data_IF_745441548198
#
_entry.id   IF_745441548198
#
_cell.length_a   1.000
_cell.length_b   1.000
_cell.length_c   1.000
_cell.angle_alpha   90.00
_cell.angle_beta   90.00
_cell.angle_gamma   90.00
#
_symmetry.space_group_name_H-M   'P 1'
#
loop_
_entity.id
_entity.type
_entity.pdbx_description
1 polymer ?
#
# COMPACT_ATOMS: atom_id res chain seq x y z
N UNK A 1 31.71 -63.01 -40.79
CA UNK A 1 30.79 -61.63 -40.78
C UNK A 1 30.32 -61.76 -39.36
N UNK A 2 29.74 -62.95 -38.57
CA UNK A 2 29.40 -63.02 -37.00
C UNK A 2 30.59 -62.09 -35.93
N UNK A 3 31.61 -62.57 -36.01
CA UNK A 3 32.37 -61.61 -35.38
C UNK A 3 32.41 -60.38 -35.37
N UNK A 4 32.61 -60.15 -36.35
CA UNK A 4 32.20 -58.14 -36.68
C UNK A 4 31.59 -57.51 -36.26
N UNK A 5 30.08 -58.63 -36.47
CA UNK A 5 28.92 -57.66 -36.17
C UNK A 5 28.66 -58.27 -34.44
N UNK A 6 28.97 -59.32 -33.94
CA UNK A 6 29.17 -58.89 -32.31
C UNK A 6 30.05 -57.67 -31.20
N UNK A 7 31.38 -57.52 -32.21
CA UNK A 7 32.16 -56.45 -31.88
C UNK A 7 31.61 -55.20 -32.31
N UNK A 8 30.85 -54.86 -32.84
CA UNK A 8 30.09 -53.71 -33.59
C UNK A 8 28.83 -53.71 -32.45
N UNK A 9 28.04 -54.75 -32.21
CA UNK A 9 27.16 -55.13 -30.86
C UNK A 9 27.74 -54.19 -29.86
N UNK A 10 28.83 -54.71 -29.04
CA UNK A 10 29.77 -54.30 -28.19
C UNK A 10 29.89 -53.51 -27.87
N UNK A 11 30.85 -52.52 -29.45
CA UNK A 11 30.72 -51.16 -29.25
C UNK A 11 29.74 -50.32 -28.91
N UNK A 12 28.55 -50.39 -29.98
CA UNK A 12 27.25 -50.43 -29.22
C UNK A 12 26.74 -49.68 -28.31
N UNK A 13 26.85 -50.89 -27.34
CA UNK A 13 26.70 -51.64 -25.85
C UNK A 13 27.66 -49.89 -24.94
N UNK A 14 29.04 -50.35 -25.28
CA UNK A 14 29.62 -49.22 -24.75
C UNK A 14 29.41 -47.81 -24.72
N UNK A 15 28.94 -47.36 -25.96
CA UNK A 15 28.45 -46.19 -26.06
C UNK A 15 27.22 -45.76 -25.50
N UNK A 16 26.12 -46.85 -25.25
CA UNK A 16 25.23 -45.73 -24.61
C UNK A 16 25.00 -45.57 -22.89
N UNK A 17 26.48 -46.27 -22.31
CA UNK A 17 26.72 -46.28 -20.94
C UNK A 17 27.55 -44.40 -20.42
N UNK A 18 27.55 -43.88 -21.44
CA UNK A 18 27.96 -42.48 -20.36
C UNK A 18 26.83 -41.50 -20.08
N UNK A 19 26.63 -41.39 -19.24
CA UNK A 19 25.57 -40.46 -18.00
C UNK A 19 26.06 -39.17 -18.81
N UNK A 20 25.29 -38.53 -19.72
CA UNK A 20 25.65 -37.13 -20.11
C UNK A 20 24.43 -36.22 -19.37
N UNK A 21 25.64 -35.62 -18.71
CA UNK A 21 24.75 -34.43 -17.94
C UNK A 21 23.96 -33.44 -18.56
N UNK A 22 22.59 -33.89 -19.02
CA UNK A 22 21.48 -32.93 -19.19
C UNK A 22 20.98 -31.93 -18.39
N UNK A 23 21.28 -30.49 -18.78
CA UNK A 23 20.97 -29.54 -17.89
C UNK A 23 19.27 -29.09 -17.81
N UNK A 24 18.44 -30.05 -17.67
CA UNK A 24 16.89 -29.95 -17.62
C UNK A 24 17.11 -28.21 -16.63
N UNK A 25 16.37 -27.68 -17.68
CA UNK A 25 15.96 -25.90 -16.79
C UNK A 25 14.54 -26.55 -15.44
N UNK A 26 15.10 -26.80 -14.49
CA UNK A 26 13.93 -26.60 -13.10
C UNK A 26 13.38 -25.03 -12.79
N UNK A 27 12.25 -24.70 -12.74
CA UNK A 27 11.72 -23.38 -12.16
C UNK A 27 11.21 -24.41 -10.26
N UNK A 28 12.34 -23.21 -9.64
CA UNK A 28 11.54 -23.41 -8.13
C UNK A 28 10.74 -22.08 -7.87
N UNK A 29 9.57 -22.10 -7.65
CA UNK A 29 8.48 -20.92 -7.12
C UNK A 29 7.95 -21.32 -5.79
N UNK A 30 8.24 -20.21 -4.88
CA UNK A 30 8.12 -20.00 -4.02
C UNK A 30 7.20 -19.00 -3.25
N UNK A 31 6.39 -18.99 -2.61
CA UNK A 31 5.21 -17.81 -2.57
C UNK A 31 5.04 -17.86 -0.73
N UNK A 32 4.77 -16.34 -0.34
CA UNK A 32 4.45 -16.10 0.94
C UNK A 32 3.01 -15.56 0.84
N UNK A 33 1.63 -15.45 1.67
CA UNK A 33 0.58 -14.59 2.09
C UNK A 33 1.40 -13.63 2.63
N UNK A 34 1.02 -12.42 2.63
CA UNK A 34 0.88 -11.16 3.32
C UNK A 34 -0.16 -10.05 3.16
N UNK A 35 -0.40 -9.51 4.36
CA UNK A 35 -1.58 -8.44 4.45
C UNK A 35 -0.98 -7.34 3.50
N UNK A 36 -2.15 -6.84 2.82
CA UNK A 36 -1.77 -5.55 1.67
C UNK A 36 -2.95 -4.60 2.01
N UNK A 37 -2.42 -2.97 2.04
CA UNK A 37 -3.47 -2.34 1.92
C UNK A 37 -3.69 -1.46 0.83
N UNK A 38 -4.93 -0.83 0.39
CA UNK A 38 -4.89 -0.55 -0.82
C UNK A 38 -5.72 0.95 -0.65
N UNK A 39 -5.72 1.77 -0.93
CA UNK A 39 -6.02 3.25 -0.98
C UNK A 39 -6.46 3.45 -2.13
N UNK A 40 -7.85 3.79 -1.89
CA UNK A 40 -8.57 4.48 -3.22
C UNK A 40 -8.65 6.72 -3.28
N UNK A 41 -7.95 6.66 -4.02
CA UNK A 41 -8.04 8.84 -3.94
C UNK A 41 -9.16 8.96 -4.69
N UNK A 42 -9.61 10.23 -4.75
CA UNK A 42 -10.49 10.92 -5.40
C UNK A 42 -10.41 12.10 -5.12
N UNK A 43 -10.83 13.47 -5.96
CA UNK A 43 -11.33 14.54 -5.94
C UNK A 43 -12.82 14.48 -5.58
N UNK A 44 -13.22 15.83 -4.64
CA UNK A 44 -14.62 16.20 -3.78
C UNK A 44 -15.65 16.12 -5.37
N UNK A 45 -15.09 16.13 -6.80
CA UNK A 45 -15.63 15.65 -8.13
C UNK A 45 -16.62 14.51 -8.40
N UNK A 46 -15.88 13.47 -7.29
CA UNK A 46 -15.57 12.40 -7.62
C UNK A 46 -15.04 11.28 -8.66
N UNK A 47 -13.96 12.51 -9.24
CA UNK A 47 -13.08 11.84 -10.59
C UNK A 47 -11.78 11.46 -9.52
N UNK A 48 -11.05 9.88 -10.32
CA UNK A 48 -10.28 9.49 -9.61
C UNK A 48 -8.80 10.45 -9.39
N UNK A 49 -8.30 10.33 -8.62
CA UNK A 49 -6.40 10.86 -8.40
C UNK A 49 -5.65 10.04 -9.22
N UNK A 50 -5.94 9.74 -10.75
CA UNK A 50 -4.84 9.10 -11.66
C UNK A 50 -3.52 9.91 -11.41
N UNK A 51 -2.75 9.28 -11.72
CA UNK A 51 -0.95 9.57 -11.31
C UNK A 51 -0.57 10.50 -10.32
N UNK A 52 -1.90 10.02 -9.12
CA UNK A 52 -1.15 11.10 -8.01
C UNK A 52 -0.13 10.31 -7.00
N UNK A 53 0.89 11.48 -6.75
CA UNK A 53 1.95 11.46 -5.82
C UNK A 53 1.03 10.47 -4.32
N UNK A 54 2.08 9.71 -4.22
CA UNK A 54 1.90 8.30 -3.20
C UNK A 54 3.30 8.49 -2.21
N UNK A 55 3.39 8.95 -1.02
CA UNK A 55 4.07 8.95 -0.18
C UNK A 55 3.70 8.36 1.53
N UNK A 56 4.50 7.24 1.80
CA UNK A 56 3.85 6.60 2.82
C UNK A 56 5.27 6.41 3.51
N UNK A 57 5.07 7.10 5.43
CA UNK A 57 5.60 6.87 6.39
C UNK A 57 5.12 5.90 7.33
N UNK A 58 6.36 5.27 7.61
CA UNK A 58 6.42 4.19 8.78
C UNK A 58 6.32 5.10 10.21
N UNK A 59 5.53 4.46 11.05
CA UNK A 59 4.73 4.74 12.72
C UNK A 59 6.56 5.43 13.10
N UNK A 60 7.70 4.26 12.92
CA UNK A 60 8.79 4.79 13.77
C UNK A 60 10.04 6.13 13.56
N UNK A 61 9.14 6.85 12.10
CA UNK A 61 10.13 7.56 11.18
C UNK A 61 8.83 8.36 10.52
N UNK A 62 7.90 9.81 10.73
CA UNK A 62 7.35 10.24 10.32
C UNK A 62 7.68 11.33 9.06
N UNK A 63 8.79 11.33 9.44
CA UNK A 63 9.73 12.85 8.84
C UNK A 63 10.43 11.78 7.40
N UNK A 64 10.57 10.71 7.27
CA UNK A 64 11.18 10.19 6.53
C UNK A 64 10.39 9.32 5.68
N UNK A 65 10.40 9.74 4.14
CA UNK A 65 9.80 8.64 3.61
C UNK A 65 10.43 7.11 4.03
N UNK A 66 9.04 6.27 3.94
CA UNK A 66 9.55 4.78 3.84
C UNK A 66 9.17 4.06 2.59
N UNK A 67 8.15 4.56 1.79
CA UNK A 67 8.11 4.35 0.40
C UNK A 67 7.28 5.46 -0.11
N UNK A 68 7.31 5.24 -1.73
CA UNK A 68 6.79 6.28 -2.46
C UNK A 68 6.07 5.49 -3.72
N UNK A 69 5.05 6.43 -4.26
CA UNK A 69 4.53 5.42 -5.21
C UNK A 69 3.65 6.39 -5.87
N UNK A 70 2.50 6.18 -7.08
CA UNK A 70 1.70 7.16 -7.84
C UNK A 70 0.68 6.03 -7.86
N UNK A 71 -0.43 6.41 -8.06
CA UNK A 71 -2.06 5.85 -8.00
C UNK A 71 -2.23 5.53 -9.83
N UNK A 72 -2.85 4.82 -9.71
CA UNK A 72 -2.98 3.84 -11.01
C UNK A 72 -4.44 5.03 -11.63
N UNK A 73 -4.97 4.39 -13.09
CA UNK A 73 -6.01 5.20 -13.69
C UNK A 73 -6.74 5.73 -13.06
N UNK A 74 -7.16 4.53 -11.82
CA UNK A 74 -8.79 4.69 -11.24
C UNK A 74 -8.47 5.47 -9.47
N UNK A 75 -7.24 5.79 -9.32
CA UNK A 75 -7.11 6.54 -8.14
C UNK A 75 -6.54 5.20 -6.85
N UNK A 76 -6.13 4.08 -7.42
CA UNK A 76 -5.52 3.32 -6.16
C UNK A 76 -4.29 3.39 -6.67
N UNK A 77 -3.76 2.77 -5.16
CA UNK A 77 -2.36 2.39 -5.03
C UNK A 77 -2.23 1.44 -3.77
N UNK A 78 -1.71 0.52 -3.85
CA UNK A 78 -1.46 -0.80 -3.29
C UNK A 78 -0.29 -0.95 -2.19
N UNK A 79 -0.25 -1.55 -1.58
CA UNK A 79 1.13 -1.26 -0.38
C UNK A 79 0.99 -2.49 0.29
N UNK A 80 2.13 -2.95 0.91
CA UNK A 80 2.28 -3.95 1.94
C UNK A 80 3.36 -3.20 2.95
N UNK A 81 2.65 -3.10 4.10
CA UNK A 81 3.57 -2.41 5.08
C UNK A 81 4.21 -3.76 5.86
N UNK A 82 5.27 -2.86 6.11
CA UNK A 82 6.39 -4.10 7.17
C UNK A 82 5.94 -4.38 8.51
N UNK A 83 5.44 -5.98 8.55
CA UNK A 83 4.39 -6.35 9.55
C UNK A 83 5.56 -6.40 11.08
N UNK A 84 7.24 -5.87 10.79
CA UNK A 84 7.79 -5.98 11.86
C UNK A 84 7.53 -4.25 13.02
N UNK A 85 7.06 -3.47 11.99
CA UNK A 85 6.69 -2.40 12.17
C UNK A 85 5.17 -2.19 12.79
N UNK A 86 4.69 -2.26 13.67
CA UNK A 86 3.26 -2.04 14.07
C UNK A 86 3.02 -0.66 14.66
N UNK A 87 2.03 -0.08 13.98
CA UNK A 87 1.58 1.24 14.61
C UNK A 87 0.97 1.67 13.55
N UNK A 88 0.53 3.18 13.82
CA UNK A 88 -0.03 3.88 12.80
C UNK A 88 1.01 4.64 11.75
N UNK A 89 0.56 3.95 10.38
CA UNK A 89 1.39 4.52 8.74
C UNK A 89 -0.04 5.85 9.01
N UNK A 90 1.28 6.57 8.20
CA UNK A 90 0.79 7.89 7.25
C UNK A 90 0.75 7.70 6.18
N UNK A 91 -0.77 7.80 4.97
CA UNK A 91 -0.29 7.73 3.81
C UNK A 91 -0.46 8.94 3.25
N UNK A 92 0.35 10.14 2.46
CA UNK A 92 0.08 10.97 1.63
C UNK A 92 -0.45 10.97 0.38
N UNK A 93 -1.68 11.05 -0.27
CA UNK A 93 -1.55 11.49 -2.00
C UNK A 93 -1.85 12.76 -1.96
N UNK A 94 -1.14 13.53 -2.88
CA UNK A 94 -1.13 14.70 -3.95
C UNK A 94 -1.09 14.39 -5.21
N UNK A 95 -1.75 15.59 -6.02
CA UNK A 95 -2.10 15.62 -7.06
C UNK A 95 -2.16 17.30 -7.59
N UNK A 96 -2.06 17.81 -8.53
CA UNK A 96 -2.08 19.40 -8.70
C UNK A 96 -2.11 20.27 -7.93
N UNK A 97 -1.39 20.35 -6.66
CA UNK A 97 -1.95 20.68 -5.34
C UNK A 97 -3.20 20.62 -4.12
N UNK A 98 -3.84 19.86 -5.03
CA UNK A 98 -4.67 19.25 -4.05
C UNK A 98 -4.00 18.17 -3.15
N UNK A 99 -4.80 17.68 -1.92
CA UNK A 99 -3.74 16.31 -1.37
C UNK A 99 -4.71 16.08 0.16
N UNK A 100 -4.74 14.61 0.70
CA UNK A 100 -4.86 14.12 1.60
C UNK A 100 -4.06 13.01 2.20
N UNK A 101 -4.27 12.88 3.44
CA UNK A 101 -3.28 11.83 4.54
C UNK A 101 -4.34 11.10 4.88
N UNK A 102 -3.76 10.11 5.03
CA UNK A 102 -5.26 9.15 6.37
C UNK A 102 -3.96 8.13 7.15
N UNK A 103 -4.51 8.07 8.29
CA UNK A 103 -3.74 7.45 9.11
C UNK A 103 -4.06 6.17 9.46
N UNK A 104 -3.41 4.82 8.87
CA UNK A 104 -3.82 3.70 8.83
C UNK A 104 -3.30 2.64 9.98
N UNK A 105 -3.90 2.26 11.45
CA UNK A 105 -3.46 1.20 12.23
C UNK A 105 -2.87 0.01 11.17
N UNK A 106 -1.59 -0.31 11.63
CA UNK A 106 -0.75 -1.79 11.45
C UNK A 106 -0.45 -3.05 12.49
N UNK A 107 -1.47 -3.75 12.89
CA UNK A 107 -0.53 -4.79 13.95
C UNK A 107 -1.45 -5.32 14.36
N UNK A 108 -1.64 -6.03 15.50
CA UNK A 108 -2.52 -7.28 15.80
C UNK A 108 -4.00 -6.46 16.85
N UNK A 109 -3.32 -5.14 17.12
CA UNK A 109 -4.68 -4.45 17.91
C UNK A 109 -5.45 -3.56 16.58
N UNK A 110 -4.98 -3.84 15.19
CA UNK A 110 -5.55 -2.79 13.92
C UNK A 110 -6.88 -4.25 13.93
N UNK A 111 -7.66 -3.11 14.27
CA UNK A 111 -9.73 -3.65 13.86
C UNK A 111 -9.26 -3.50 12.47
N UNK A 112 -10.06 -4.34 11.43
CA UNK A 112 -10.32 -3.57 9.72
C UNK A 112 -10.86 -2.83 9.46
N UNK A 113 -10.94 -1.26 9.91
CA UNK A 113 -11.72 -0.21 10.05
C UNK A 113 -11.58 -0.10 8.87
N UNK A 114 -12.35 0.44 7.73
CA UNK A 114 -12.64 1.31 6.84
C UNK A 114 -12.40 2.92 7.25
N UNK A 115 -11.23 3.33 7.00
CA UNK A 115 -11.20 5.27 7.51
C UNK A 115 -11.12 6.03 6.04
N UNK A 116 -11.78 7.38 6.26
CA UNK A 116 -11.54 8.18 5.59
C UNK A 116 -11.05 9.87 5.76
N UNK A 117 -10.13 10.16 5.01
CA UNK A 117 -9.78 11.35 5.43
C UNK A 117 -10.92 12.60 5.89
N UNK A 118 -12.33 12.66 5.19
CA UNK A 118 -13.24 13.46 5.06
C UNK A 118 -13.64 13.26 6.01
N UNK A 119 -14.37 13.99 6.60
CA UNK A 119 -15.63 15.06 7.76
C UNK A 119 -16.67 14.36 7.66
N UNK A 120 -17.72 14.32 8.23
CA UNK A 120 -19.06 13.45 7.74
C UNK A 120 -19.84 14.66 8.25
N UNK A 121 -20.97 15.03 7.52
CA UNK A 121 -21.93 16.27 7.59
C UNK A 121 -22.37 16.30 8.94
N UNK A 122 -22.34 15.82 10.03
CA UNK A 122 -22.58 15.90 11.90
C UNK A 122 -21.98 16.03 12.36
N UNK A 123 -20.29 15.89 11.79
CA UNK A 123 -18.69 16.76 12.40
C UNK A 123 -18.98 17.73 11.96
N UNK A 124 -19.22 18.38 10.81
CA UNK A 124 -19.01 19.77 10.14
C UNK A 124 -20.32 20.75 11.21
N UNK A 125 -21.46 20.10 10.91
CA UNK A 125 -22.43 21.12 11.62
C UNK A 125 -22.23 21.54 12.66
N UNK A 126 -21.46 20.13 14.03
CA UNK A 126 -21.14 20.60 15.37
C UNK A 126 -19.40 21.68 15.07
N UNK A 127 -19.37 21.44 14.33
CA UNK A 127 -17.72 22.49 14.09
C UNK A 127 -18.51 23.83 13.88
N UNK A 128 -19.11 24.08 13.68
CA UNK A 128 -19.96 25.41 13.00
C UNK A 128 -20.74 26.09 13.93
N UNK A 129 -21.66 25.15 14.65
CA UNK A 129 -22.35 25.69 15.63
C UNK A 129 -21.10 26.04 17.22
N UNK A 130 -19.99 24.84 17.56
CA UNK A 130 -19.14 25.75 17.91
C UNK A 130 -18.60 26.77 17.76
N UNK A 131 -18.16 27.22 16.40
CA UNK A 131 -18.16 28.52 15.71
C UNK A 131 -18.84 29.65 16.38
N UNK A 132 -20.19 29.54 15.49
CA UNK A 132 -20.97 30.43 15.92
C UNK A 132 -20.95 31.00 17.35
N UNK A 133 -21.13 29.58 17.91
CA UNK A 133 -21.47 30.05 20.10
C UNK A 133 -20.01 30.82 20.57
N UNK A 134 -18.93 30.41 19.91
CA UNK A 134 -17.60 31.36 20.24
C UNK A 134 -17.51 32.59 19.96
N UNK A 135 -18.13 32.78 18.91
CA UNK A 135 -18.41 34.59 18.20
C UNK A 135 -19.77 35.02 18.99
N UNK A 136 -21.20 34.59 19.13
CA UNK A 136 -21.63 35.22 20.41
C UNK A 136 -21.08 35.38 21.61
N UNK A 137 -20.54 34.08 22.27
CA UNK A 137 -19.36 34.38 23.72
C UNK A 137 -18.78 35.88 24.14
N UNK A 138 -18.14 35.48 22.69
CA UNK A 138 -16.94 36.74 22.41
C UNK A 138 -17.71 37.95 22.28
N UNK A 139 -18.71 38.38 21.84
CA UNK A 139 -19.42 39.57 21.38
C UNK A 139 -20.35 39.65 22.97
N UNK A 140 -20.58 38.88 23.91
CA UNK A 140 -21.73 39.19 24.73
C UNK A 140 -20.79 39.62 26.19
N UNK A 141 -19.24 38.94 26.13
CA UNK A 141 -18.57 39.20 27.00
C UNK A 141 -17.99 41.01 26.87
N UNK A 142 -17.83 41.13 25.68
CA UNK A 142 -17.14 42.89 25.18
C UNK A 142 -18.40 44.04 25.39
N UNK A 143 -19.88 43.17 25.31
CA UNK A 143 -21.24 44.06 25.35
C UNK A 143 -21.51 44.50 27.02
N UNK A 144 -20.99 43.35 27.83
CA UNK A 144 -21.07 43.35 29.55
C UNK A 144 -19.89 44.06 30.00
N UNK A 145 -18.80 44.51 29.50
CA UNK A 145 -17.63 45.70 30.08
C UNK A 145 -18.37 47.27 29.83
N UNK A 146 -19.35 47.69 29.02
CA UNK A 146 -20.11 49.08 28.81
C UNK A 146 -20.72 49.67 30.04
N UNK A 147 -21.27 48.82 31.11
CA UNK A 147 -21.67 49.26 31.91
C UNK A 147 -20.71 49.31 33.64
#
# INVERSE_FOLDING_TARGET
MKRKLLTILLILFLIQGVPVKVFAHGVEITYQTKSAIEITATFDTGEPVSEGQVVIYAPNNPSTPWSTGKCDENGRFTFAPDPSKPGIWDVQVRRAGHGGMVHIPVGEDATAAAGSSGYTTSQIVLMAACAIWGFVGTALFFLRRKN
#
